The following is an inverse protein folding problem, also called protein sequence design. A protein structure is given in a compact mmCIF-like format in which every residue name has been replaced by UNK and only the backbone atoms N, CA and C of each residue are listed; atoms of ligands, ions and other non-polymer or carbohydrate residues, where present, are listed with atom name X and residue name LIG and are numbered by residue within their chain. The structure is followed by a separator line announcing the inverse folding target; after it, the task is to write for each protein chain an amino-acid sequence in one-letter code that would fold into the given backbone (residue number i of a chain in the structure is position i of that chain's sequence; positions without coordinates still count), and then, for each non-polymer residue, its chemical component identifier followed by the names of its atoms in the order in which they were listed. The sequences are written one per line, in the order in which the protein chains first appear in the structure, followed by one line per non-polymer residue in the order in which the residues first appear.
data_IF_303672892019
#
_entry.id   IF_303672892019
#
_cell.length_a   1.000
_cell.length_b   1.000
_cell.length_c   1.000
_cell.angle_alpha   90.00
_cell.angle_beta   90.00
_cell.angle_gamma   90.00
#
_symmetry.space_group_name_H-M   'P 1'
#
loop_
_entity.id
_entity.type
_entity.pdbx_description
1 polymer ?
#
# COMPACT_ATOMS: atom_id res chain seq x y z
N UNK A 1 -57.28 23.53 22.20
CA UNK A 1 -58.10 22.96 21.41
C UNK A 1 -56.50 22.96 20.22
N UNK A 2 -55.32 22.20 20.21
CA UNK A 2 -54.75 21.21 19.33
C UNK A 2 -53.50 22.63 18.50
N UNK A 3 -52.54 22.64 19.16
CA UNK A 3 -51.13 22.24 18.55
C UNK A 3 -50.47 21.63 19.46
N UNK A 4 -50.01 20.63 19.86
CA UNK A 4 -49.09 20.04 20.45
C UNK A 4 -47.99 19.41 19.48
N UNK A 5 -46.66 19.71 19.97
CA UNK A 5 -45.61 18.76 19.83
C UNK A 5 -45.78 18.08 18.25
N UNK A 6 -44.88 19.40 17.29
CA UNK A 6 -44.13 18.71 16.27
C UNK A 6 -42.88 19.46 15.48
N UNK A 7 -42.75 20.31 16.88
CA UNK A 7 -40.65 20.73 16.41
C UNK A 7 -40.15 20.01 17.21
N UNK A 8 -40.04 18.85 17.52
CA UNK A 8 -39.05 18.22 18.05
C UNK A 8 -39.10 16.38 17.92
N UNK A 9 -39.28 15.97 16.63
CA UNK A 9 -39.12 14.40 16.29
C UNK A 9 -38.67 14.30 14.75
N UNK A 10 -38.33 14.97 13.92
CA UNK A 10 -38.07 14.68 12.47
C UNK A 10 -36.44 15.46 12.18
N UNK A 11 -35.88 15.62 13.35
CA UNK A 11 -34.70 15.81 13.30
C UNK A 11 -33.03 14.72 13.69
N UNK A 12 -34.28 13.84 13.41
CA UNK A 12 -33.51 12.56 14.76
C UNK A 12 -33.38 11.10 13.81
N UNK A 13 -33.54 11.19 12.64
CA UNK A 13 -33.40 9.60 11.73
C UNK A 13 -32.31 9.84 10.67
N UNK A 14 -31.17 10.55 10.44
CA UNK A 14 -30.30 10.10 9.97
C UNK A 14 -30.04 8.56 9.89
N UNK A 15 -30.01 7.61 9.18
CA UNK A 15 -29.25 6.26 9.33
C UNK A 15 -28.66 5.92 9.84
N UNK A 16 -28.28 4.84 10.46
CA UNK A 16 -26.77 4.47 10.67
C UNK A 16 -26.17 4.03 9.59
N UNK A 17 -25.36 4.69 9.20
CA UNK A 17 -24.52 4.73 7.62
C UNK A 17 -23.62 3.56 7.64
N UNK A 18 -23.68 2.53 7.39
CA UNK A 18 -22.67 1.05 8.16
C UNK A 18 -21.70 1.11 7.39
N UNK A 19 -21.01 2.54 6.59
CA UNK A 19 -20.01 2.38 5.75
C UNK A 19 -18.79 2.70 6.12
N UNK A 20 -18.78 1.78 7.30
CA UNK A 20 -17.41 1.61 8.19
C UNK A 20 -16.46 0.84 7.42
N UNK A 21 -16.63 0.32 6.35
CA UNK A 21 -15.97 -0.32 5.38
C UNK A 21 -15.87 0.50 3.72
N UNK A 22 -15.91 1.21 3.79
CA UNK A 22 -15.31 2.41 2.40
C UNK A 22 -14.18 2.29 2.58
N UNK A 23 -13.41 1.14 2.10
CA UNK A 23 -12.07 1.20 1.61
C UNK A 23 -11.78 2.04 0.17
N UNK A 24 -11.31 2.86 0.64
CA UNK A 24 -10.61 3.54 -0.60
C UNK A 24 -11.61 3.22 -2.09
N UNK A 25 -12.87 4.16 -1.67
CA UNK A 25 -12.99 4.95 -2.87
C UNK A 25 -12.81 6.44 -3.51
N UNK A 26 -11.92 6.46 -4.52
CA UNK A 26 -11.67 7.37 -5.19
C UNK A 26 -13.31 8.35 -5.11
N UNK A 27 -13.08 9.31 -3.82
CA UNK A 27 -14.44 10.35 -4.45
C UNK A 27 -13.95 11.19 -5.52
N UNK A 28 -14.73 10.55 -6.83
CA UNK A 28 -14.84 11.20 -8.11
C UNK A 28 -16.05 11.92 -7.68
N UNK A 29 -14.98 13.45 -7.24
CA UNK A 29 -15.54 14.47 -7.38
C UNK A 29 -15.14 15.65 -8.48
N UNK A 30 -15.12 15.01 -9.54
CA UNK A 30 -15.68 16.37 -10.37
C UNK A 30 -16.74 15.26 -11.04
N UNK A 31 -18.13 16.40 -11.51
CA UNK A 31 -19.41 15.85 -11.62
C UNK A 31 -19.42 15.45 -13.06
N UNK A 32 -19.59 14.07 -13.65
CA UNK A 32 -19.93 13.19 -14.33
C UNK A 32 -20.50 11.74 -14.12
N UNK A 33 -22.23 12.15 -14.26
CA UNK A 33 -23.18 11.35 -13.48
C UNK A 33 -23.07 10.10 -14.17
N UNK A 34 -21.82 9.43 -14.47
CA UNK A 34 -22.13 8.13 -15.16
C UNK A 34 -22.54 6.95 -14.19
N UNK A 35 -23.70 6.39 -14.76
CA UNK A 35 -23.93 5.41 -13.73
C UNK A 35 -22.85 4.30 -13.95
N UNK A 36 -22.17 3.76 -12.80
CA UNK A 36 -20.96 3.10 -12.70
C UNK A 36 -21.65 1.95 -13.19
N UNK A 37 -20.68 1.19 -14.18
CA UNK A 37 -21.50 -0.11 -14.98
C UNK A 37 -20.75 -0.99 -13.44
N UNK A 38 -22.32 -1.56 -12.90
CA UNK A 38 -22.61 -2.51 -12.04
C UNK A 38 -22.13 -4.07 -12.70
N UNK A 39 -20.68 -4.50 -12.27
CA UNK A 39 -20.36 -5.75 -13.03
C UNK A 39 -20.53 -6.79 -12.04
N UNK A 40 -21.42 -7.55 -12.91
CA UNK A 40 -22.32 -8.76 -12.53
C UNK A 40 -20.87 -9.43 -11.42
N UNK A 41 -21.24 -10.29 -10.41
CA UNK A 41 -20.32 -10.71 -9.40
C UNK A 41 -19.35 -12.05 -10.03
N UNK A 42 -20.21 -13.08 -11.08
CA UNK A 42 -19.60 -14.03 -12.09
C UNK A 42 -18.63 -13.23 -12.90
N UNK A 43 -18.78 -12.11 -13.44
CA UNK A 43 -17.42 -11.53 -14.04
C UNK A 43 -16.71 -10.96 -13.10
N UNK A 44 -16.56 -10.59 -11.86
CA UNK A 44 -15.83 -9.55 -11.37
C UNK A 44 -14.65 -11.13 -10.92
N UNK A 45 -15.79 -11.92 -10.94
CA UNK A 45 -14.68 -12.77 -10.23
C UNK A 45 -14.25 -13.99 -11.15
N UNK A 46 -14.29 -13.77 -12.42
CA UNK A 46 -13.74 -14.34 -13.49
C UNK A 46 -12.61 -13.28 -13.71
N UNK A 47 -12.38 -12.05 -13.46
CA UNK A 47 -11.46 -11.34 -14.24
C UNK A 47 -10.75 -11.25 -12.92
N UNK A 48 -10.78 -11.38 -12.00
CA UNK A 48 -9.96 -11.50 -10.58
C UNK A 48 -9.32 -12.18 -10.87
N UNK A 49 -9.97 -13.77 -10.54
CA UNK A 49 -9.21 -15.05 -10.93
C UNK A 49 -8.40 -15.28 -11.90
N UNK A 50 -8.37 -15.19 -13.39
CA UNK A 50 -7.86 -14.66 -14.83
C UNK A 50 -6.33 -13.72 -13.93
N UNK A 51 -6.63 -12.49 -13.90
CA UNK A 51 -5.80 -11.21 -13.12
C UNK A 51 -4.38 -11.92 -12.33
N UNK A 52 -5.14 -12.69 -11.30
CA UNK A 52 -4.16 -13.57 -10.68
C UNK A 52 -3.38 -14.19 -11.34
N UNK A 53 -3.91 -15.26 -11.92
CA UNK A 53 -3.45 -16.09 -12.53
C UNK A 53 -2.24 -15.87 -13.32
N UNK A 54 -2.32 -14.91 -14.01
CA UNK A 54 -1.64 -13.48 -14.78
C UNK A 54 -0.71 -13.18 -14.25
N UNK A 55 -0.85 -12.88 -13.03
CA UNK A 55 0.19 -12.10 -12.24
C UNK A 55 0.82 -13.11 -11.47
N UNK A 56 0.98 -14.03 -11.52
CA UNK A 56 1.39 -15.00 -10.95
C UNK A 56 2.53 -15.66 -11.90
N UNK A 57 2.22 -16.05 -13.21
CA UNK A 57 2.98 -15.97 -14.48
C UNK A 57 3.96 -14.83 -14.39
N UNK A 58 3.29 -13.22 -14.04
CA UNK A 58 4.27 -12.33 -14.35
C UNK A 58 5.48 -12.57 -13.16
N UNK A 59 5.21 -12.38 -11.91
CA UNK A 59 6.12 -12.69 -10.85
C UNK A 59 6.78 -14.01 -11.01
N UNK A 60 6.69 -14.75 -11.07
CA UNK A 60 7.68 -15.98 -11.74
C UNK A 60 8.32 -15.82 -12.85
N UNK A 61 8.04 -15.05 -14.07
CA UNK A 61 9.20 -14.94 -14.69
C UNK A 61 9.84 -13.63 -14.29
N UNK A 62 9.77 -12.53 -13.72
CA UNK A 62 10.66 -11.96 -12.77
C UNK A 62 11.47 -12.26 -11.69
N UNK A 63 11.08 -12.72 -10.43
CA UNK A 63 11.53 -14.14 -9.97
C UNK A 63 12.83 -14.91 -10.93
N UNK A 64 12.67 -15.72 -11.51
CA UNK A 64 13.32 -16.42 -12.30
C UNK A 64 14.71 -15.04 -13.44
N UNK A 65 14.15 -13.94 -13.58
CA UNK A 65 15.06 -13.07 -13.81
C UNK A 65 15.67 -12.54 -13.18
N UNK A 66 15.89 -12.56 -12.28
CA UNK A 66 16.78 -12.03 -10.65
C UNK A 66 17.68 -12.86 -10.41
N UNK A 67 17.47 -14.28 -10.42
CA UNK A 67 18.20 -15.33 -10.14
C UNK A 67 19.53 -15.35 -11.61
N UNK A 68 18.75 -15.20 -12.67
CA UNK A 68 19.65 -15.08 -14.05
C UNK A 68 20.47 -13.77 -13.38
N UNK A 69 19.64 -12.92 -13.49
CA UNK A 69 21.49 -11.48 -13.01
C UNK A 69 21.99 -11.75 -12.03
N UNK A 70 22.05 -12.33 -11.33
CA UNK A 70 22.62 -12.27 -10.16
C UNK A 70 23.77 -13.85 -10.41
N UNK A 71 23.48 -14.26 -11.39
CA UNK A 71 24.25 -15.89 -11.18
C UNK A 71 25.68 -15.19 -12.40
N UNK A 72 24.88 -14.31 -13.17
CA UNK A 72 26.08 -13.40 -14.06
C UNK A 72 26.83 -12.31 -13.92
N UNK A 73 26.06 -11.59 -12.52
CA UNK A 73 26.69 -10.44 -12.36
C UNK A 73 26.97 -10.45 -10.73
N UNK A 74 28.07 -9.66 -9.89
CA UNK A 74 28.19 -9.88 -8.70
C UNK A 74 27.19 -8.90 -7.75
N UNK A 75 26.07 -8.43 -8.19
CA UNK A 75 24.87 -8.00 -7.75
C UNK A 75 24.35 -8.58 -6.86
N UNK A 76 24.11 -8.33 -5.55
CA UNK A 76 23.53 -9.39 -4.74
C UNK A 76 22.17 -9.46 -4.57
N UNK A 77 20.96 -10.61 -4.32
CA UNK A 77 20.14 -10.51 -4.37
C UNK A 77 19.31 -9.42 -3.54
N UNK A 78 19.90 -9.18 -2.39
CA UNK A 78 19.10 -7.59 -1.30
C UNK A 78 18.75 -6.90 -1.83
N UNK A 79 19.88 -5.89 -2.87
CA UNK A 79 19.75 -5.06 -3.70
C UNK A 79 18.88 -4.88 -4.92
N UNK A 80 18.47 -6.06 -5.63
CA UNK A 80 17.57 -6.48 -6.53
C UNK A 80 16.13 -6.17 -5.83
N UNK A 81 15.86 -7.15 -4.52
CA UNK A 81 14.74 -7.10 -3.69
C UNK A 81 14.32 -6.11 -3.23
N UNK A 82 14.95 -4.97 -2.50
CA UNK A 82 14.82 -4.09 -1.86
C UNK A 82 14.68 -2.64 -3.18
N UNK A 83 14.88 -2.73 -3.93
CA UNK A 83 15.30 -1.82 -4.92
C UNK A 83 13.84 -2.23 -5.90
N UNK A 84 14.10 -3.49 -6.44
CA UNK A 84 12.82 -3.79 -7.56
C UNK A 84 11.23 -4.11 -6.72
N UNK A 85 11.26 -4.44 -6.05
CA UNK A 85 10.06 -5.00 -5.15
C UNK A 85 9.30 -3.59 -5.20
N UNK A 86 9.63 -2.35 -4.40
CA UNK A 86 8.35 -1.28 -4.60
C UNK A 86 7.96 -0.69 -5.29
N UNK A 87 8.98 -0.95 -7.06
CA UNK A 87 8.33 -0.13 -8.01
C UNK A 87 6.64 -0.52 -8.72
N UNK A 88 6.51 -1.85 -8.22
CA UNK A 88 5.47 -2.17 -8.91
C UNK A 88 4.13 -1.81 -7.76
N UNK A 89 4.64 -1.64 -6.79
CA UNK A 89 3.99 -1.14 -5.52
C UNK A 89 3.12 0.49 -5.74
N UNK A 90 3.46 0.96 -6.83
CA UNK A 90 3.36 2.77 -6.89
C UNK A 90 1.44 2.71 -6.99
N UNK A 91 1.11 3.60 -6.44
CA UNK A 91 -0.49 3.77 -6.68
C UNK A 91 -0.73 4.95 -7.27
N UNK A 92 -1.14 5.07 -8.71
CA UNK A 92 -1.67 5.79 -9.43
C UNK A 92 -3.00 6.67 -8.51
N UNK A 93 -3.54 5.80 -8.24
CA UNK A 93 -4.80 6.54 -7.32
C UNK A 93 -4.63 7.34 -6.00
N UNK A 94 -3.53 7.54 -5.48
CA UNK A 94 -2.85 7.89 -4.87
C UNK A 94 -2.19 9.62 -5.83
N UNK A 95 -1.48 9.43 -6.69
CA UNK A 95 -1.27 10.53 -7.58
C UNK A 95 -2.62 11.75 -7.86
N UNK A 96 -3.78 11.06 -8.41
CA UNK A 96 -4.75 11.19 -9.03
C UNK A 96 -5.40 12.49 -7.84
N UNK A 97 -5.30 11.75 -6.71
CA UNK A 97 -5.95 12.24 -5.53
C UNK A 97 -5.00 13.16 -4.95
N UNK A 98 -4.05 13.25 -5.12
CA UNK A 98 -3.37 14.79 -4.53
C UNK A 98 -3.27 15.96 -6.08
N UNK A 99 -3.41 15.57 -6.82
CA UNK A 99 -3.67 16.26 -8.00
C UNK A 99 -5.26 17.58 -8.10
N UNK A 100 -6.67 16.38 -7.04
CA UNK A 100 -7.40 16.74 -6.66
C UNK A 100 -7.41 17.77 -5.36
N UNK A 101 -6.10 17.99 -4.98
CA UNK A 101 -5.94 18.76 -3.67
C UNK A 101 -6.49 17.36 -2.65
N UNK A 102 -6.69 16.81 -2.37
CA UNK A 102 -7.30 15.89 -1.50
C UNK A 102 -5.93 14.64 -0.82
N UNK A 103 -4.97 15.87 -0.28
CA UNK A 103 -3.78 14.65 0.17
C UNK A 103 -4.08 13.79 1.46
N UNK A 104 -5.23 14.93 2.18
CA UNK A 104 -5.40 14.03 3.37
C UNK A 104 -5.86 12.41 3.21
N UNK A 105 -6.81 12.40 1.79
CA UNK A 105 -7.63 10.70 1.59
C UNK A 105 -6.21 9.99 0.67
N UNK A 106 -5.25 10.87 0.38
CA UNK A 106 -4.23 10.18 -0.41
C UNK A 106 -3.14 9.77 0.95
N UNK A 107 -3.28 9.98 1.77
CA UNK A 107 -2.23 9.46 2.88
C UNK A 107 -2.89 8.32 3.42
N UNK A 108 -4.32 8.72 3.65
CA UNK A 108 -5.11 7.41 4.42
C UNK A 108 -4.93 6.23 3.92
N UNK A 109 -5.07 6.47 2.31
CA UNK A 109 -5.08 5.17 1.57
C UNK A 109 -3.62 4.73 1.82
N UNK A 110 -2.99 5.33 1.07
CA UNK A 110 -1.48 4.60 1.00
C UNK A 110 -0.95 3.91 2.13
N UNK A 111 -1.12 4.62 3.32
CA UNK A 111 -0.71 4.27 5.04
C UNK A 111 -1.86 2.91 5.07
N UNK A 112 -2.82 3.05 4.45
CA UNK A 112 -4.16 1.92 4.80
C UNK A 112 -3.11 0.51 4.00
N UNK A 113 -3.41 0.78 2.54
CA UNK A 113 -2.49 -0.31 1.91
C UNK A 113 -1.12 -0.62 2.22
N UNK A 114 -0.22 -0.34 2.97
CA UNK A 114 1.01 -0.07 3.47
C UNK A 114 1.07 -1.12 5.35
N UNK A 115 -0.44 -0.90 5.65
CA UNK A 115 -0.36 -1.28 7.21
C UNK A 115 -1.15 -2.44 6.49
N UNK A 116 -2.11 -3.08 5.49
CA UNK A 116 -2.23 -4.09 5.40
C UNK A 116 -1.23 -4.97 4.89
N UNK A 117 -0.05 -4.74 4.09
CA UNK A 117 0.65 -5.49 3.97
C UNK A 117 1.85 -5.99 4.71
N UNK A 118 2.23 -5.03 5.64
CA UNK A 118 3.02 -5.16 6.85
C UNK A 118 2.31 -5.70 8.01
N UNK A 119 0.73 -5.91 8.31
CA UNK A 119 0.36 -6.34 9.33
C UNK A 119 -0.76 -8.16 8.78
N UNK A 120 -0.57 -7.52 7.60
CA UNK A 120 -1.61 -9.37 7.01
C UNK A 120 -0.80 -9.61 6.44
N UNK A 121 0.10 -9.00 5.28
CA UNK A 121 0.10 -9.99 4.05
C UNK A 121 1.62 -10.50 4.66
N UNK A 122 2.76 -9.67 5.24
CA UNK A 122 3.84 -10.37 5.98
C UNK A 122 3.62 -11.71 7.36
N UNK A 123 2.55 -11.14 8.15
CA UNK A 123 2.61 -12.35 9.15
C UNK A 123 1.60 -14.04 8.61
N UNK A 124 1.25 -13.38 7.18
CA UNK A 124 0.32 -14.72 6.74
C UNK A 124 1.52 -15.03 5.48
N UNK A 125 2.45 -14.85 4.63
CA UNK A 125 3.58 -15.17 4.58
C UNK A 125 4.23 -16.35 5.04
N UNK A 126 4.73 -15.92 6.46
CA UNK A 126 5.48 -16.73 7.71
C UNK A 126 4.62 -18.34 7.48
N UNK A 127 3.15 -17.82 8.10
CA UNK A 127 2.29 -18.53 8.31
C UNK A 127 2.39 -19.95 6.77
N UNK A 128 2.25 -19.30 5.84
CA UNK A 128 2.18 -19.94 4.62
C UNK A 128 3.60 -21.37 4.64
N UNK A 129 4.39 -20.60 4.51
CA UNK A 129 5.80 -20.82 4.40
C UNK A 129 5.67 -22.21 5.45
N UNK A 130 5.36 -21.98 6.73
CA UNK A 130 5.42 -22.92 7.72
C UNK A 130 4.51 -24.30 7.19
N UNK A 131 3.32 -23.68 6.72
CA UNK A 131 2.80 -24.87 6.42
C UNK A 131 2.85 -25.28 5.00
N UNK A 132 4.11 -24.93 3.92
CA UNK A 132 4.75 -25.50 3.25
C UNK A 132 5.69 -26.24 3.45
N UNK A 133 6.12 -26.56 4.53
CA UNK A 133 7.20 -26.92 5.18
C UNK A 133 8.34 -26.59 4.74
N UNK A 134 8.77 -25.04 4.61
CA UNK A 134 9.76 -24.74 4.48
C UNK A 134 10.33 -24.00 5.35
N UNK A 135 11.71 -24.85 5.64
CA UNK A 135 12.02 -24.21 6.86
C UNK A 135 13.20 -23.48 6.92
N UNK A 136 13.05 -22.60 7.40
CA UNK A 136 14.16 -21.21 7.92
C UNK A 136 13.54 -19.97 7.08
N UNK A 137 12.02 -19.58 7.00
CA UNK A 137 11.32 -18.41 6.97
C UNK A 137 10.80 -17.92 8.11
N UNK A 138 11.44 -17.00 8.55
CA UNK A 138 11.60 -16.25 9.99
C UNK A 138 11.04 -15.22 9.61
N UNK A 139 10.82 -14.25 10.87
CA UNK A 139 10.77 -12.83 10.76
C UNK A 139 11.81 -12.15 11.38
N UNK A 140 13.26 -12.97 10.76
CA UNK A 140 14.28 -12.54 11.92
C UNK A 140 14.67 -11.83 10.33
N UNK A 141 14.87 -10.39 10.18
CA UNK A 141 15.65 -9.58 9.38
C UNK A 141 17.33 -9.57 9.79
N UNK A 142 18.23 -9.06 8.55
CA UNK A 142 19.41 -8.70 9.52
C UNK A 142 19.64 -7.34 10.14
N UNK A 143 20.38 -7.12 11.21
CA UNK A 143 20.17 -6.03 11.91
C UNK A 143 20.66 -4.74 10.84
N UNK A 144 20.79 -4.76 9.91
CA UNK A 144 21.46 -3.37 9.23
C UNK A 144 19.90 -3.03 9.32
N UNK A 145 19.28 -4.41 8.06
CA UNK A 145 17.55 -3.78 7.66
C UNK A 145 16.66 -3.46 8.77
N UNK A 146 16.75 -3.94 9.83
CA UNK A 146 16.18 -4.15 10.94
C UNK A 146 16.52 -2.29 11.74
N UNK A 147 17.72 -2.06 11.66
CA UNK A 147 18.20 -0.49 11.85
C UNK A 147 17.66 0.35 10.84
N UNK A 148 17.90 0.31 9.46
CA UNK A 148 17.17 0.96 8.03
C UNK A 148 16.05 1.12 8.55
N UNK A 149 15.60 0.28 8.84
CA UNK A 149 14.14 0.39 8.64
C UNK A 149 12.78 1.14 9.80
N UNK A 150 13.73 1.12 10.89
CA UNK A 150 13.62 1.52 11.97
C UNK A 150 13.51 3.45 12.09
N UNK A 151 14.76 3.89 11.23
CA UNK A 151 15.14 5.33 11.03
C UNK A 151 14.12 5.61 10.14
N UNK A 152 13.56 4.54 8.58
CA UNK A 152 12.45 5.18 8.19
C UNK A 152 11.24 5.62 8.40
N UNK A 153 10.86 4.89 9.53
CA UNK A 153 9.99 4.62 10.09
C UNK A 153 9.93 5.78 10.84
N UNK A 154 11.35 6.04 11.52
CA UNK A 154 11.21 7.80 12.50
C UNK A 154 10.96 8.65 11.53
N UNK A 155 11.69 9.13 10.48
CA UNK A 155 11.84 9.95 9.45
C UNK A 155 10.27 9.80 9.33
N UNK A 156 9.41 9.19 9.07
CA UNK A 156 8.40 9.43 8.30
C UNK A 156 7.17 10.30 9.21
N UNK A 157 7.19 9.39 10.75
CA UNK A 157 6.39 9.68 11.99
C UNK A 157 7.19 11.47 12.19
N UNK A 158 8.29 11.61 12.29
CA UNK A 158 8.52 12.99 12.16
C UNK A 158 7.82 14.07 10.86
N UNK A 159 7.76 13.72 9.64
CA UNK A 159 7.32 14.34 8.84
C UNK A 159 5.82 14.33 8.91
N UNK A 160 4.91 13.35 9.31
CA UNK A 160 4.03 13.25 9.69
C UNK A 160 3.27 14.16 10.78
N UNK A 161 4.32 14.95 11.90
CA UNK A 161 3.44 15.89 12.95
C UNK A 161 3.82 16.85 12.36
N UNK A 162 4.52 17.32 11.61
CA UNK A 162 4.66 18.23 10.60
C UNK A 162 3.22 19.02 10.23
N UNK A 163 2.34 19.97 10.70
CA UNK A 163 1.43 20.48 10.35
C UNK A 163 0.94 20.90 8.58
N UNK A 164 2.24 21.27 8.17
CA UNK A 164 2.04 21.43 6.79
C UNK A 164 3.06 20.23 5.84
N UNK A 165 2.14 20.08 4.74
CA UNK A 165 2.85 19.42 3.44
C UNK A 165 3.53 20.00 2.64
N UNK A 166 4.78 20.15 2.44
CA UNK A 166 5.35 20.92 1.29
C UNK A 166 6.35 19.37 0.59
N UNK A 167 6.44 20.23 -0.39
CA UNK A 167 7.22 19.29 -1.42
C UNK A 167 8.53 18.99 -1.30
N UNK A 168 9.80 20.01 -0.47
CA UNK A 168 10.69 19.49 0.51
C UNK A 168 10.29 18.11 1.31
N UNK A 169 9.49 18.08 1.93
CA UNK A 169 9.09 16.57 2.45
C UNK A 169 9.01 15.81 1.61
N UNK A 170 8.20 15.21 0.72
CA UNK A 170 8.43 14.56 -0.42
C UNK A 170 9.76 13.99 -0.84
N UNK A 171 10.18 15.34 -0.97
CA UNK A 171 11.97 15.15 -1.55
C UNK A 171 12.42 14.35 -0.34
N UNK A 172 12.79 15.14 0.76
CA UNK A 172 13.40 14.00 1.84
C UNK A 172 12.43 12.70 2.09
N UNK A 173 11.80 12.75 1.74
CA UNK A 173 11.08 11.07 1.80
C UNK A 173 11.86 10.15 0.90
N UNK A 174 11.63 10.82 -0.64
CA UNK A 174 12.73 10.19 -1.57
C UNK A 174 13.90 9.97 -1.50
N UNK A 175 14.64 11.06 -0.70
CA UNK A 175 16.42 11.06 -0.07
C UNK A 175 16.54 10.17 0.70
N UNK A 176 15.29 9.87 1.57
CA UNK A 176 15.26 8.68 2.58
C UNK A 176 15.49 7.19 2.09
N UNK A 177 14.47 6.91 1.00
CA UNK A 177 14.50 5.95 0.26
C UNK A 177 15.85 5.77 -0.51
N UNK A 178 16.28 6.81 -1.06
CA UNK A 178 17.45 6.80 -1.97
C UNK A 178 18.74 6.32 -1.23
N UNK A 179 19.17 6.97 0.16
CA UNK A 179 19.96 6.50 0.91
C UNK A 179 20.05 5.35 1.68
N UNK A 180 18.69 4.78 1.79
CA UNK A 180 18.15 2.79 2.42
C UNK A 180 19.10 2.43 1.02
N UNK A 181 18.79 2.60 0.04
CA UNK A 181 19.65 1.78 -1.11
C UNK A 181 20.85 1.79 -1.43
N UNK A 182 22.04 3.30 -1.12
CA UNK A 182 23.08 3.65 -1.11
C UNK A 182 23.58 2.49 0.16
N UNK A 183 23.22 2.57 1.41
CA UNK A 183 23.28 2.07 2.87
C UNK A 183 22.89 0.10 2.21
N UNK A 184 22.04 0.15 1.71
CA UNK A 184 22.23 -1.90 1.26
C UNK A 184 22.96 -2.06 0.29
N UNK A 185 23.29 -1.36 -0.87
CA UNK A 185 24.62 -1.40 -1.67
C UNK A 185 25.73 -1.45 -1.06
N UNK A 186 26.15 -0.23 0.34
CA UNK A 186 27.92 -0.40 0.58
C UNK A 186 27.49 -1.66 1.91
N UNK A 187 26.38 -1.88 2.38
CA UNK A 187 26.13 -3.26 3.33
C UNK A 187 26.59 -4.97 2.69
N UNK A 188 26.47 -4.17 1.61
CA UNK A 188 26.51 -5.81 0.97
C UNK A 188 27.54 -6.18 -0.08
N UNK A 189 28.57 -4.90 -0.29
CA UNK A 189 29.84 -4.73 -1.37
C UNK A 189 30.82 -5.33 0.02
#
# INVERSE_FOLDING_TARGET
MKKADNENFRGRLKPPNNNQTSVFVLDDREEEKYTKPRLHVMVALFVFVSTTVLLYFAVDFVVGSIDALTSQTPIPKTIVSIILLPIPNSDFSAIKLTINDQLDDAMDCTIGKCLQSALFVTPLAVLVAWGMGVEGVTLVFDGFEVVSLFAAILLLNFLMTEDKVSWIQGVLLLADCGLIALAAFFATV
#
